data_IF_271956259671
#
_entry.id   IF_271956259671
#
_cell.length_a   1.000
_cell.length_b   1.000
_cell.length_c   1.000
_cell.angle_alpha   90.00
_cell.angle_beta   90.00
_cell.angle_gamma   90.00
#
_symmetry.space_group_name_H-M   'P 1'
#
loop_
_entity.id
_entity.type
_entity.pdbx_description
1 polymer ?
#
# COMPACT_ATOMS: atom_id res chain seq x y z
N UNK A 1 6.05 23.48 -12.50
CA UNK A 1 5.94 22.55 -13.15
C UNK A 1 5.48 21.30 -12.38
N UNK A 2 4.13 20.81 -13.24
CA UNK A 2 3.98 19.43 -12.14
C UNK A 2 5.20 18.60 -13.03
N UNK A 3 5.61 17.51 -11.72
CA UNK A 3 6.48 16.54 -11.96
C UNK A 3 5.83 16.12 -12.95
N UNK A 4 6.40 15.51 -13.53
CA UNK A 4 6.56 14.63 -15.33
C UNK A 4 6.10 12.75 -14.58
N UNK A 5 4.37 12.56 -15.14
CA UNK A 5 4.11 11.02 -14.80
C UNK A 5 4.93 10.58 -15.62
N UNK A 6 5.31 8.96 -14.98
CA UNK A 6 6.21 8.36 -15.39
C UNK A 6 5.68 7.85 -17.12
N UNK A 7 7.32 7.73 -17.68
CA UNK A 7 6.51 7.39 -19.14
C UNK A 7 5.97 6.34 -19.67
N UNK A 8 5.37 5.58 -18.90
CA UNK A 8 4.51 4.49 -18.88
C UNK A 8 2.87 4.80 -18.82
N UNK A 9 2.45 6.36 -18.30
CA UNK A 9 1.52 6.39 -17.55
C UNK A 9 1.00 8.00 -18.42
N UNK A 10 0.20 8.40 -19.05
CA UNK A 10 -0.55 9.22 -19.84
C UNK A 10 -0.81 10.45 -19.18
N UNK A 11 0.10 11.47 -19.35
CA UNK A 11 0.19 12.97 -18.25
C UNK A 11 -1.61 13.37 -18.86
N UNK A 12 -1.90 12.96 -19.70
CA UNK A 12 -3.21 13.95 -19.81
C UNK A 12 -3.86 13.56 -18.60
N UNK A 13 -4.38 12.20 -18.23
CA UNK A 13 -5.00 11.73 -17.37
C UNK A 13 -4.90 11.79 -15.67
N UNK A 14 -3.89 12.54 -15.32
CA UNK A 14 -3.48 12.79 -13.79
C UNK A 14 -3.40 14.05 -13.88
N UNK A 15 -4.19 14.11 -12.68
CA UNK A 15 -3.87 15.54 -12.25
C UNK A 15 -3.05 15.29 -10.76
N UNK A 16 -1.95 16.43 -10.70
CA UNK A 16 -1.41 15.80 -9.04
C UNK A 16 -2.16 16.40 -8.05
N UNK A 17 -1.62 15.65 -6.49
CA UNK A 17 -2.87 15.96 -5.63
C UNK A 17 -2.27 17.29 -4.64
N UNK A 18 -2.99 17.90 -4.44
CA UNK A 18 -2.60 19.29 -3.42
C UNK A 18 -1.41 18.87 -2.66
N UNK A 19 -1.58 17.72 -1.49
CA UNK A 19 -0.76 17.43 -0.22
C UNK A 19 0.56 17.14 -0.95
N UNK A 20 0.65 16.57 -2.38
CA UNK A 20 1.96 16.12 -2.99
C UNK A 20 2.95 17.35 -3.40
N UNK A 21 2.25 18.93 -3.19
CA UNK A 21 3.08 20.03 -3.92
C UNK A 21 4.43 20.07 -3.32
N UNK A 22 4.76 19.68 -2.06
CA UNK A 22 6.54 19.60 -1.66
C UNK A 22 7.30 18.07 -1.63
N UNK A 23 6.41 17.27 -2.23
CA UNK A 23 6.91 15.54 -2.10
C UNK A 23 8.56 16.09 -3.38
N UNK A 24 8.97 14.96 -3.02
CA UNK A 24 10.48 14.93 -3.73
C UNK A 24 10.83 13.48 -4.00
N UNK A 25 10.25 12.49 -3.59
CA UNK A 25 10.40 11.15 -2.96
C UNK A 25 9.46 10.36 -3.67
N UNK A 26 8.47 10.94 -3.76
CA UNK A 26 7.32 10.43 -4.66
C UNK A 26 6.54 11.48 -5.37
N UNK A 27 5.51 10.47 -6.51
CA UNK A 27 4.84 11.83 -7.04
C UNK A 27 2.97 10.98 -7.00
N UNK A 28 2.01 12.01 -6.57
CA UNK A 28 1.03 11.65 -6.10
C UNK A 28 -0.47 12.32 -6.70
N UNK A 29 -0.85 11.42 -8.00
CA UNK A 29 -1.71 12.25 -8.61
C UNK A 29 -3.04 11.32 -7.90
N UNK A 30 -3.78 12.18 -8.96
CA UNK A 30 -5.61 11.68 -9.25
C UNK A 30 -6.08 11.60 -10.44
N UNK A 31 -6.36 10.61 -10.72
CA UNK A 31 -7.31 10.47 -12.14
C UNK A 31 -8.21 11.69 -12.51
N UNK A 32 -8.40 12.07 -13.53
CA UNK A 32 -9.43 13.34 -14.07
C UNK A 32 -10.83 12.80 -14.05
N UNK A 33 -11.10 11.89 -14.07
CA UNK A 33 -12.86 11.32 -14.13
C UNK A 33 -13.36 10.37 -13.20
N UNK A 34 -12.11 10.17 -12.65
CA UNK A 34 -12.35 8.48 -11.61
C UNK A 34 -11.85 7.99 -10.17
N UNK A 35 -12.37 7.84 -9.54
CA UNK A 35 -12.09 7.32 -8.16
C UNK A 35 -10.77 6.36 -7.74
N UNK A 36 -9.67 6.99 -8.82
CA UNK A 36 -8.37 6.08 -8.87
C UNK A 36 -7.28 7.32 -8.29
N UNK A 37 -6.34 7.07 -7.78
CA UNK A 37 -5.03 7.57 -7.41
C UNK A 37 -4.01 6.68 -7.92
N UNK A 38 -3.04 7.65 -8.21
CA UNK A 38 -1.73 6.75 -8.42
C UNK A 38 -0.43 7.23 -7.35
N UNK A 39 0.14 6.92 -6.43
CA UNK A 39 1.23 7.04 -6.26
C UNK A 39 2.46 6.16 -6.30
N UNK A 40 3.50 6.92 -6.49
CA UNK A 40 4.23 6.62 -7.21
C UNK A 40 5.82 6.54 -6.43
N UNK A 41 6.73 6.19 -6.41
CA UNK A 41 8.03 6.08 -6.01
C UNK A 41 8.88 6.73 -7.01
N UNK A 42 9.73 8.14 -6.92
CA UNK A 42 9.66 8.85 -7.90
C UNK A 42 11.48 9.29 -7.48
N UNK A 43 12.31 7.73 -7.37
CA UNK A 43 14.04 7.70 -7.02
C UNK A 43 14.47 6.83 -8.28
N UNK A 44 14.13 6.82 -9.34
CA UNK A 44 14.57 6.17 -10.49
C UNK A 44 15.95 6.10 -10.49
N UNK A 45 17.20 6.97 -10.26
CA UNK A 45 18.77 6.96 -9.85
C UNK A 45 18.92 5.99 -9.42
N UNK A 46 17.85 5.96 -8.07
CA UNK A 46 18.65 4.37 -7.14
C UNK A 46 17.26 3.39 -6.94
N UNK A 47 17.01 2.98 -8.19
CA UNK A 47 15.67 2.42 -8.24
C UNK A 47 14.64 2.21 -7.13
N UNK A 48 14.30 3.57 -7.11
CA UNK A 48 13.31 3.61 -6.45
C UNK A 48 13.03 3.28 -4.81
N UNK A 49 14.60 3.07 -4.17
CA UNK A 49 14.72 2.78 -2.96
C UNK A 49 14.19 3.81 -2.16
N UNK A 50 13.72 3.19 -1.32
CA UNK A 50 13.06 4.22 -0.15
C UNK A 50 13.88 5.18 1.31
N UNK A 51 14.23 5.92 1.45
CA UNK A 51 14.64 6.35 3.08
C UNK A 51 13.29 7.00 4.06
N UNK A 52 13.89 7.68 4.72
CA UNK A 52 12.60 8.37 5.90
C UNK A 52 11.64 9.03 5.24
N UNK A 53 12.60 9.92 4.39
CA UNK A 53 11.20 11.19 3.53
C UNK A 53 10.49 10.28 2.92
N UNK A 54 10.63 9.39 2.03
CA UNK A 54 9.82 8.52 1.01
C UNK A 54 9.12 8.04 2.14
N UNK A 55 9.54 7.26 2.68
CA UNK A 55 8.37 6.65 4.13
C UNK A 55 7.18 7.72 4.79
N UNK A 56 7.45 8.93 4.77
CA UNK A 56 6.48 9.88 5.48
C UNK A 56 5.59 10.45 4.33
N UNK A 57 6.41 10.67 2.88
CA UNK A 57 5.60 11.06 1.72
C UNK A 57 4.16 10.05 1.34
N UNK A 58 4.79 8.87 1.30
CA UNK A 58 4.11 7.69 1.18
C UNK A 58 3.10 7.21 2.25
N UNK A 59 3.36 7.84 3.55
CA UNK A 59 2.37 7.63 4.53
C UNK A 59 1.57 8.97 4.18
N UNK A 60 1.84 9.64 3.53
CA UNK A 60 0.60 10.96 4.01
C UNK A 60 -0.02 10.97 3.13
N UNK A 61 0.51 10.16 1.62
CA UNK A 61 0.02 10.04 0.33
C UNK A 61 -1.36 8.74 0.48
N UNK A 62 -1.09 7.95 0.84
CA UNK A 62 -1.90 7.20 1.23
C UNK A 62 -3.14 7.66 1.79
N UNK A 63 -2.68 8.32 3.09
CA UNK A 63 -4.01 8.85 4.47
C UNK A 63 -4.31 9.71 3.42
N UNK A 64 -4.16 10.92 2.97
CA UNK A 64 -4.87 11.30 2.30
C UNK A 64 -6.15 10.53 1.32
N UNK A 65 -5.68 9.56 0.78
CA UNK A 65 -6.10 8.50 -0.46
C UNK A 65 -7.39 8.35 0.66
N UNK A 66 -6.60 7.38 2.19
CA UNK A 66 -7.77 6.50 2.50
C UNK A 66 -8.64 8.11 2.56
N UNK A 67 -8.87 9.02 3.14
CA UNK A 67 -9.70 9.69 3.55
C UNK A 67 -10.52 10.63 2.29
N UNK A 68 -10.05 10.70 1.71
CA UNK A 68 -11.23 10.95 0.05
C UNK A 68 -12.26 10.32 -0.20
N UNK A 69 -13.30 10.42 0.12
CA UNK A 69 -14.45 9.79 -0.51
C UNK A 69 -14.89 9.33 -1.16
N UNK A 70 -14.32 10.12 -2.71
CA UNK A 70 -14.48 10.50 -4.03
C UNK A 70 -13.36 8.59 -4.43
N UNK A 71 -12.04 8.95 -3.51
CA UNK A 71 -11.02 7.44 -3.96
C UNK A 71 -12.04 6.08 -3.32
N UNK A 72 -11.48 5.07 -4.70
CA UNK A 72 -12.14 3.72 -4.38
C UNK A 72 -10.71 2.48 -4.44
N UNK A 73 -10.00 3.31 -5.73
CA UNK A 73 -8.54 2.20 -5.91
C UNK A 73 -7.30 3.52 -5.71
N UNK A 74 -6.65 3.17 -4.97
CA UNK A 74 -5.03 3.26 -5.19
C UNK A 74 -4.10 2.58 -5.91
N UNK A 75 -3.98 2.96 -7.10
CA UNK A 75 -2.29 2.23 -7.61
C UNK A 75 -0.73 2.33 -7.15
N UNK A 76 -0.43 2.05 -6.41
CA UNK A 76 0.81 1.90 -6.24
C UNK A 76 2.10 1.53 -7.27
N UNK A 77 3.01 2.23 -7.62
CA UNK A 77 3.93 2.23 -8.36
C UNK A 77 5.59 2.66 -8.07
N UNK A 78 6.58 2.19 -9.55
CA UNK A 78 7.19 3.24 -9.33
C UNK A 78 7.55 3.78 -10.85
N UNK A 79 8.19 5.55 -11.08
CA UNK A 79 8.59 5.73 -11.84
C UNK A 79 9.93 5.71 -12.65
N UNK A 80 10.05 5.51 -13.98
CA UNK A 80 11.31 5.21 -14.50
C UNK A 80 11.39 5.53 -15.56
N UNK A 81 12.10 5.19 -16.80
CA UNK A 81 13.36 4.47 -16.48
C UNK A 81 14.00 5.31 -15.90
N UNK A 82 15.31 4.66 -15.16
CA UNK A 82 16.50 4.98 -14.39
C UNK A 82 17.18 5.69 -15.30
N UNK A 83 17.81 7.00 -15.02
CA UNK A 83 18.79 7.71 -15.95
C UNK A 83 20.04 7.18 -16.30
N UNK A 84 20.53 6.19 -15.28
CA UNK A 84 21.58 5.48 -15.70
C UNK A 84 21.84 4.19 -16.65
N UNK A 85 20.60 3.66 -16.96
CA UNK A 85 20.90 1.95 -17.29
C UNK A 85 19.60 1.44 -18.36
N UNK A 86 18.39 3.21 -17.75
CA UNK A 86 16.91 2.59 -18.64
C UNK A 86 15.91 1.50 -17.85
N UNK A 87 16.49 1.24 -16.95
CA UNK A 87 16.51 0.04 -16.09
C UNK A 87 14.94 0.28 -15.19
N UNK A 88 14.08 -0.41 -15.06
CA UNK A 88 12.83 -0.08 -14.22
C UNK A 88 12.45 -0.60 -12.75
N UNK A 89 11.95 0.06 -11.67
CA UNK A 89 11.87 -0.14 -10.72
C UNK A 89 10.42 -0.04 -10.25
N UNK A 90 9.98 -0.94 -9.50
CA UNK A 90 8.62 -0.44 -8.77
C UNK A 90 9.13 0.29 -7.28
N UNK A 91 10.41 -0.46 -6.17
CA UNK A 91 10.79 -0.41 -5.01
C UNK A 91 11.84 -1.53 -4.97
N UNK A 92 13.04 -1.05 -4.88
CA UNK A 92 14.84 -1.91 -4.57
C UNK A 92 14.57 -2.08 -3.22
N UNK A 93 13.74 -1.39 -2.10
CA UNK A 93 13.38 -1.56 -0.63
C UNK A 93 14.59 -0.58 -0.22
N UNK A 94 14.73 -0.14 1.10
CA UNK A 94 15.70 0.39 2.05
C UNK A 94 16.46 0.94 1.30
N UNK A 95 16.74 2.36 1.67
CA UNK A 95 18.35 2.68 0.66
C UNK A 95 19.32 2.23 1.71
N UNK A 96 20.06 1.67 1.20
CA UNK A 96 21.11 1.04 2.15
C UNK A 96 22.25 2.04 2.32
N UNK A 97 22.42 2.69 1.63
CA UNK A 97 23.53 3.37 1.93
C UNK A 97 23.47 5.07 2.64
N UNK A 98 22.03 5.13 3.55
CA UNK A 98 21.55 5.71 4.68
C UNK A 98 21.89 5.06 6.08
N UNK A 99 21.48 3.60 5.91
CA UNK A 99 21.60 2.79 6.98
C UNK A 99 22.62 2.78 7.99
N UNK A 100 22.72 2.94 9.06
CA UNK A 100 23.63 3.20 10.02
C UNK A 100 23.21 2.23 11.41
N UNK A 101 24.44 1.84 12.27
CA UNK A 101 23.42 1.26 13.22
C UNK A 101 22.57 1.15 14.27
N UNK A 102 21.89 2.31 13.78
CA UNK A 102 20.44 2.90 14.46
C UNK A 102 19.16 2.67 13.41
N UNK A 103 19.51 2.18 12.40
CA UNK A 103 18.59 1.85 11.44
C UNK A 103 18.68 2.96 10.41
N UNK A 104 18.02 3.22 9.59
CA UNK A 104 18.13 4.22 8.41
C UNK A 104 17.61 5.51 9.17
N UNK A 105 18.48 6.42 8.60
CA UNK A 105 18.22 7.87 9.10
C UNK A 105 18.34 9.29 8.21
N UNK A 106 17.65 10.14 8.51
CA UNK A 106 17.95 11.38 7.73
C UNK A 106 19.04 11.70 7.67
N UNK A 107 19.70 12.11 6.48
CA UNK A 107 21.16 12.59 6.02
C UNK A 107 21.12 14.13 5.56
N UNK A 108 22.11 14.86 5.78
CA UNK A 108 22.46 15.96 5.71
C UNK A 108 21.29 16.57 5.89
N UNK A 109 21.01 17.68 4.98
CA UNK A 109 20.42 19.24 5.40
C UNK A 109 18.70 18.64 5.28
N UNK A 110 18.87 17.40 4.65
CA UNK A 110 17.45 17.00 4.63
C UNK A 110 16.72 15.76 5.46
N UNK A 111 17.74 15.77 6.84
CA UNK A 111 17.69 15.12 7.52
C UNK A 111 17.87 16.14 9.13
N UNK A 112 18.25 17.35 9.18
CA UNK A 112 18.08 18.13 10.34
C UNK A 112 16.59 18.01 10.84
N UNK A 113 16.69 18.24 12.16
CA UNK A 113 14.99 17.87 12.55
C UNK A 113 14.64 19.51 11.86
N UNK A 114 13.36 19.72 11.94
CA UNK A 114 12.80 20.98 11.83
C UNK A 114 12.57 22.46 12.65
N UNK A 115 13.58 23.58 12.40
CA UNK A 115 13.78 24.44 13.29
C UNK A 115 12.38 24.44 14.47
N UNK A 116 13.50 24.53 15.70
CA UNK A 116 12.09 24.28 16.81
C UNK A 116 12.17 23.06 17.26
N UNK A 117 11.96 21.87 16.73
CA UNK A 117 12.14 20.45 17.52
C UNK A 117 13.07 20.12 18.33
N UNK A 118 12.59 19.82 19.43
CA UNK A 118 13.77 19.51 20.40
C UNK A 118 14.45 17.87 20.11
N UNK A 119 15.94 18.43 20.46
CA UNK A 119 16.52 17.57 19.66
C UNK A 119 16.58 15.92 20.36
N UNK A 120 16.12 15.71 21.58
CA UNK A 120 15.66 14.50 22.23
C UNK A 120 14.55 13.77 21.77
N UNK A 121 13.37 14.72 21.27
CA UNK A 121 12.46 14.18 19.86
C UNK A 121 12.71 13.43 19.07
N UNK A 122 14.07 14.68 18.06
CA UNK A 122 14.17 13.84 16.70
C UNK A 122 15.86 12.92 17.05
N UNK A 123 16.15 12.86 18.15
CA UNK A 123 16.91 11.16 18.19
C UNK A 123 16.17 9.79 18.49
N UNK A 124 14.78 10.37 19.34
CA UNK A 124 13.86 8.83 19.59
C UNK A 124 13.28 8.53 18.32
N UNK A 125 12.96 9.46 17.52
CA UNK A 125 12.28 9.21 16.11
C UNK A 125 13.43 8.87 15.10
N UNK A 126 14.71 8.73 15.28
CA UNK A 126 15.73 8.22 14.19
C UNK A 126 16.03 6.31 14.98
N UNK A 127 15.90 6.16 13.21
CA UNK A 127 16.47 4.54 12.97
C UNK A 127 15.03 3.85 13.08
N UNK A 128 13.93 4.79 13.09
CA UNK A 128 12.35 4.09 13.10
C UNK A 128 12.07 3.70 11.77
N UNK A 129 11.80 2.40 11.27
CA UNK A 129 11.56 2.00 9.77
C UNK A 129 10.03 2.08 10.05
N UNK A 130 9.53 3.08 9.61
CA UNK A 130 8.16 3.49 9.55
C UNK A 130 7.47 2.61 8.41
N UNK A 131 7.86 2.25 7.61
CA UNK A 131 7.78 1.00 6.32
C UNK A 131 6.90 0.71 7.00
N UNK A 132 7.03 -0.02 7.64
CA UNK A 132 5.36 -1.30 8.40
C UNK A 132 4.32 -0.61 9.15
N UNK A 133 4.49 0.33 9.14
CA UNK A 133 3.13 1.71 9.27
C UNK A 133 2.58 2.20 7.96
N UNK A 134 3.47 2.09 6.79
CA UNK A 134 2.84 1.73 5.31
C UNK A 134 2.16 0.67 4.80
N UNK A 135 3.17 -0.30 5.84
CA UNK A 135 2.24 -1.88 5.52
C UNK A 135 1.07 -2.14 5.81
N UNK A 136 0.96 -1.23 7.45
CA UNK A 136 -0.13 -1.47 7.84
C UNK A 136 -1.58 -0.60 7.47
N UNK A 137 -1.13 0.79 7.36
CA UNK A 137 -1.99 1.59 6.26
C UNK A 137 -3.20 1.13 5.55
N UNK A 138 -1.67 0.35 4.58
CA UNK A 138 -2.14 -0.50 2.86
C UNK A 138 -3.16 -1.37 3.57
N UNK A 139 -3.03 -2.12 4.68
CA UNK A 139 -4.64 -3.43 5.02
C UNK A 139 -5.57 -2.67 5.54
N UNK A 140 -5.25 -1.87 6.49
CA UNK A 140 -6.28 -1.50 7.01
C UNK A 140 -7.17 -0.25 7.04
N UNK A 141 -6.75 0.46 5.24
CA UNK A 141 -7.14 1.27 4.58
C UNK A 141 -8.88 0.92 4.02
N UNK A 142 -9.83 1.54 3.68
CA UNK A 142 -11.17 0.59 3.00
C UNK A 142 -11.15 1.13 1.34
N UNK A 143 -9.95 1.24 1.07
CA UNK A 143 -9.52 1.47 -0.44
C UNK A 143 -9.15 0.07 -1.42
N UNK A 144 -8.99 -0.37 -2.40
CA UNK A 144 -8.50 -1.58 -2.89
C UNK A 144 -6.82 -0.51 -3.22
N UNK A 145 -5.77 -1.68 -3.18
CA UNK A 145 -4.10 -1.44 -3.31
C UNK A 145 -3.76 -1.88 -4.57
N UNK A 146 -3.53 -1.71 -5.44
CA UNK A 146 -2.80 -2.63 -6.84
C UNK A 146 -1.57 -2.04 -6.53
N UNK A 147 -0.64 -2.72 -6.53
CA UNK A 147 0.46 -3.20 -6.31
C UNK A 147 0.95 -2.84 -8.04
N UNK A 148 1.03 -1.88 -8.96
CA UNK A 148 1.62 -2.06 -10.69
C UNK A 148 2.68 -2.17 -10.49
N UNK A 149 3.76 -3.36 -11.00
CA UNK A 149 5.27 -3.34 -10.89
C UNK A 149 6.03 -3.42 -12.40
N UNK A 150 6.10 -2.28 -12.58
CA UNK A 150 6.71 -2.02 -13.92
C UNK A 150 8.44 -2.55 -13.94
N UNK A 151 9.41 -3.19 -12.70
CA UNK A 151 10.29 -3.71 -12.56
C UNK A 151 10.55 -4.05 -11.50
N UNK A 152 11.94 -3.90 -10.92
CA UNK A 152 12.58 -4.28 -9.45
C UNK A 152 11.56 -4.48 -8.68
N UNK A 153 11.23 -5.26 -7.94
CA UNK A 153 10.78 -5.17 -6.08
C UNK A 153 11.66 -6.05 -5.55
N UNK A 154 12.33 -5.08 -4.81
CA UNK A 154 12.83 -6.33 -3.73
C UNK A 154 13.26 -5.40 -2.53
N UNK A 155 13.27 -6.29 -1.40
CA UNK A 155 13.67 -6.32 -0.01
C UNK A 155 11.88 -5.71 0.49
N UNK A 156 12.05 -4.33 1.01
CA UNK A 156 10.97 -3.89 1.51
C UNK A 156 9.98 -3.55 0.30
N UNK A 157 10.06 -3.65 -0.83
CA UNK A 157 9.79 -3.19 -1.88
C UNK A 157 8.55 -4.30 -2.11
N UNK A 158 9.16 -5.42 -2.18
CA UNK A 158 8.94 -6.80 -2.26
C UNK A 158 7.69 -7.15 -1.55
N UNK A 159 7.76 -6.37 -0.17
CA UNK A 159 6.85 -6.60 0.99
C UNK A 159 5.91 -5.67 0.77
N UNK A 160 6.08 -4.39 0.26
CA UNK A 160 5.32 -3.74 -0.37
C UNK A 160 3.74 -4.53 -1.23
N UNK A 161 4.37 -4.87 -2.14
CA UNK A 161 3.81 -5.40 -3.23
C UNK A 161 2.73 -7.24 -2.54
N UNK A 162 3.32 -7.65 -1.52
CA UNK A 162 2.78 -9.04 -1.26
C UNK A 162 1.61 -8.53 -0.13
N UNK A 163 2.00 -6.81 0.69
CA UNK A 163 0.75 -6.34 1.71
C UNK A 163 -0.58 -5.62 0.22
N UNK A 164 -0.06 -5.64 -0.56
CA UNK A 164 -1.38 -4.93 -1.82
C UNK A 164 -2.16 -5.81 -1.94
N UNK A 165 -3.55 -5.29 -1.83
CA UNK A 165 -4.58 -6.45 -2.47
C UNK A 165 -4.69 -7.35 -3.59
N UNK A 166 -3.60 -6.31 -4.38
CA UNK A 166 -3.68 -7.10 -5.59
C UNK A 166 -2.14 -6.72 -6.71
N UNK A 167 -2.08 -7.30 -7.30
CA UNK A 167 -0.37 -6.86 -8.09
C UNK A 167 -0.67 -7.64 -9.43
N UNK A 168 -0.03 -6.63 -10.82
CA UNK A 168 0.18 -6.77 -11.77
C UNK A 168 1.16 -6.43 -12.31
N UNK A 169 2.24 -6.99 -13.27
CA UNK A 169 3.50 -6.78 -13.06
C UNK A 169 3.91 -6.63 -14.72
N UNK A 170 4.76 -5.93 -15.15
CA UNK A 170 5.56 -5.70 -16.25
C UNK A 170 5.83 -7.38 -16.46
N UNK A 171 6.19 -8.11 -17.84
CA UNK A 171 6.35 -9.29 -18.36
C UNK A 171 8.01 -9.21 -18.70
N UNK A 172 8.20 -7.93 -18.95
CA UNK A 172 9.52 -7.80 -19.40
C UNK A 172 10.81 -7.48 -18.56
N UNK A 173 10.03 -6.89 -17.40
CA UNK A 173 11.09 -5.86 -16.41
C UNK A 173 10.43 -6.67 -15.32
N UNK A 174 9.82 -6.83 -14.65
CA UNK A 174 8.82 -7.51 -13.90
C UNK A 174 9.95 -8.78 -12.95
N UNK A 175 10.71 -7.75 -11.83
CA UNK A 175 11.92 -8.96 -11.36
C UNK A 175 11.85 -8.51 -9.82
N UNK A 176 11.47 -9.61 -9.19
CA UNK A 176 11.01 -10.07 -7.51
C UNK A 176 12.53 -10.40 -6.45
N UNK A 177 12.68 -10.01 -5.30
CA UNK A 177 13.92 -10.69 -4.90
C UNK A 177 13.44 -10.23 -3.32
N UNK A 178 13.58 -11.03 -2.43
CA UNK A 178 13.50 -10.45 -0.95
C UNK A 178 15.47 -10.32 -0.48
N UNK A 179 15.93 -9.65 -0.37
CA UNK A 179 17.16 -8.88 -0.25
C UNK A 179 17.35 -9.07 1.70
N UNK A 180 17.16 -9.47 2.19
CA UNK A 180 16.50 -9.09 3.90
C UNK A 180 17.88 -9.79 4.61
N UNK A 181 18.05 -11.47 3.87
CA UNK A 181 19.13 -12.20 4.56
C UNK A 181 20.25 -11.81 3.95
N UNK A 182 20.73 -11.44 2.51
CA UNK A 182 21.73 -10.82 1.91
C UNK A 182 22.38 -9.73 2.50
N UNK A 183 21.58 -8.57 3.31
CA UNK A 183 22.05 -7.07 3.48
C UNK A 183 21.98 -7.36 5.06
N UNK A 184 22.08 -8.56 6.23
CA UNK A 184 21.87 -8.89 7.45
C UNK A 184 20.53 -8.37 8.22
N UNK A 185 19.10 -8.21 7.36
CA UNK A 185 17.65 -7.57 7.91
C UNK A 185 16.96 -8.86 7.87
N UNK A 186 15.58 -8.42 8.10
CA UNK A 186 14.48 -8.87 8.12
C UNK A 186 13.49 -8.27 8.27
N UNK A 187 12.37 -9.12 7.37
CA UNK A 187 10.97 -8.41 7.46
C UNK A 187 9.94 -9.57 8.04
N UNK A 188 9.94 -9.76 9.74
CA UNK A 188 9.14 -10.39 10.32
C UNK A 188 8.00 -9.79 10.56
N UNK A 189 7.43 -8.96 9.82
CA UNK A 189 6.39 -8.73 9.79
C UNK A 189 4.91 -9.29 8.71
N UNK A 190 3.99 -8.28 8.11
CA UNK A 190 3.59 -8.70 6.90
C UNK A 190 4.48 -9.35 5.97
N UNK A 191 5.13 -8.68 5.45
CA UNK A 191 6.51 -8.87 4.26
C UNK A 191 6.47 -10.52 4.16
N UNK A 192 7.06 -11.16 5.53
CA UNK A 192 7.48 -12.45 5.13
C UNK A 192 6.07 -13.42 5.14
N UNK A 193 5.14 -12.85 6.91
CA UNK A 193 4.06 -13.64 7.31
C UNK A 193 2.92 -14.31 6.75
N UNK A 194 2.59 -12.53 5.76
CA UNK A 194 1.28 -12.60 5.17
C UNK A 194 1.54 -13.85 3.68
N UNK A 195 3.01 -13.33 3.29
CA UNK A 195 3.19 -13.69 1.88
C UNK A 195 3.51 -15.23 2.08
N UNK A 196 3.84 -15.65 3.22
CA UNK A 196 3.75 -17.27 3.34
C UNK A 196 2.28 -17.92 3.16
N UNK A 197 1.47 -16.99 3.47
CA UNK A 197 -0.10 -17.29 3.34
C UNK A 197 -0.38 -17.07 1.82
N UNK A 198 0.40 -16.37 1.62
CA UNK A 198 -0.30 -16.22 -0.51
C UNK A 198 0.35 -17.45 -0.85
N UNK A 199 1.24 -17.73 -0.86
CA UNK A 199 2.23 -18.74 -2.32
C UNK A 199 2.42 -19.84 -0.81
N UNK A 200 2.37 -19.94 0.19
CA UNK A 200 2.70 -21.46 0.80
C UNK A 200 4.02 -21.39 1.16
N UNK A 201 4.06 -22.28 2.57
CA UNK A 201 5.37 -21.69 3.16
C UNK A 201 6.76 -22.32 2.57
N UNK A 202 6.30 -23.23 1.85
CA UNK A 202 8.12 -23.55 1.35
C UNK A 202 8.74 -23.06 0.48
N UNK A 203 7.54 -22.68 -0.57
CA UNK A 203 7.98 -21.23 -1.30
C UNK A 203 8.39 -19.98 -0.74
N UNK A 204 7.83 -18.98 0.69
CA UNK A 204 8.27 -18.07 0.78
C UNK A 204 9.46 -18.40 1.22
N UNK A 205 9.21 -19.91 2.20
CA UNK A 205 10.82 -19.72 2.85
C UNK A 205 12.42 -20.13 2.00
N UNK A 206 11.61 -20.70 0.65
CA UNK A 206 12.81 -20.73 -0.84
C UNK A 206 12.91 -19.17 -1.10
N UNK A 207 12.24 -17.84 -1.39
CA UNK A 207 12.56 -16.89 -1.29
C UNK A 207 13.08 -16.18 -0.31
N UNK A 208 12.93 -16.38 0.74
CA UNK A 208 13.31 -15.61 1.72
C UNK A 208 14.94 -16.18 2.30
N UNK A 209 14.95 -17.59 2.46
CA UNK A 209 16.20 -17.47 2.67
C UNK A 209 17.14 -17.95 1.23
N UNK A 210 16.75 -18.14 0.13
CA UNK A 210 17.82 -18.54 -0.53
C UNK A 210 18.43 -16.76 -1.31
N UNK A 211 17.49 -16.10 -1.29
CA UNK A 211 16.97 -14.75 -1.72
C UNK A 211 17.40 -14.62 -2.94
N UNK A 212 17.37 -15.25 -3.85
CA UNK A 212 17.16 -15.69 -5.38
C UNK A 212 16.29 -15.06 -5.73
N UNK A 213 16.48 -13.72 -7.06
CA UNK A 213 15.75 -13.56 -8.16
C UNK A 213 14.79 -14.27 -8.90
N UNK A 214 13.42 -13.96 -9.13
CA UNK A 214 12.77 -14.52 -9.78
C UNK A 214 11.69 -13.74 -10.68
N UNK A 215 11.51 -14.27 -12.05
CA UNK A 215 10.55 -13.19 -12.59
C UNK A 215 9.46 -13.00 -12.31
N UNK A 216 8.96 -11.88 -13.11
CA UNK A 216 7.19 -11.92 -13.27
C UNK A 216 6.11 -13.00 -12.97
N UNK A 217 6.68 -13.67 -14.16
CA UNK A 217 6.06 -14.92 -14.78
C UNK A 217 5.83 -16.21 -13.69
N UNK A 218 7.24 -16.51 -12.89
CA UNK A 218 7.28 -17.43 -11.45
C UNK A 218 6.24 -16.60 -10.37
N UNK A 219 6.60 -15.93 -10.37
CA UNK A 219 5.43 -14.88 -8.89
C UNK A 219 4.22 -15.19 -9.44
N UNK A 220 3.80 -14.88 -10.69
CA UNK A 220 2.32 -15.46 -11.15
C UNK A 220 1.89 -17.01 -10.81
N UNK A 221 2.92 -17.80 -10.97
CA UNK A 221 2.76 -19.15 -11.06
C UNK A 221 2.34 -19.73 -9.35
N UNK A 222 3.77 -18.78 -8.80
CA UNK A 222 3.42 -18.81 -7.63
C UNK A 222 1.76 -18.35 -6.90
N UNK A 223 1.30 -17.62 -7.25
CA UNK A 223 -0.06 -16.86 -6.67
C UNK A 223 0.40 -16.17 -6.21
N UNK A 224 1.44 -14.75 -6.33
CA UNK A 224 1.84 -13.28 -5.81
C UNK A 224 1.67 -12.45 -6.88
N UNK A 225 1.69 -12.87 -7.67
CA UNK A 225 1.26 -11.64 -8.80
C UNK A 225 -0.11 -12.42 -9.80
N UNK A 226 -1.00 -11.55 -9.67
CA UNK A 226 -2.68 -11.33 -10.33
C UNK A 226 -2.50 -11.67 -11.76
N UNK A 227 -1.35 -10.70 -12.22
CA UNK A 227 -1.55 -10.78 -13.60
C UNK A 227 -0.24 -10.25 -14.11
N UNK A 228 0.30 -11.11 -15.51
CA UNK A 228 1.59 -10.61 -15.92
C UNK A 228 1.05 -9.98 -17.06
N UNK A 229 1.65 -8.72 -17.90
CA UNK A 229 0.87 -7.93 -18.87
C UNK A 229 2.51 -7.51 -19.64
N UNK A 230 2.26 -7.50 -21.09
CA UNK A 230 3.62 -6.54 -21.68
C UNK A 230 3.59 -4.85 -20.93
N UNK A 231 5.10 -4.60 -20.98
CA UNK A 231 5.30 -3.33 -20.17
C UNK A 231 4.42 -2.24 -20.31
N UNK A 232 4.10 -2.07 -21.67
CA UNK A 232 3.74 -0.63 -22.35
C UNK A 232 1.90 -1.15 -21.93
N UNK A 233 1.11 -2.07 -21.28
CA UNK A 233 0.34 -1.84 -20.78
C UNK A 233 -0.70 -1.91 -19.40
N UNK A 234 0.96 -1.50 -19.44
CA UNK A 234 0.48 -1.61 -16.99
C UNK A 234 -0.56 -0.96 -16.67
N UNK A 235 -0.32 0.60 -16.96
CA UNK A 235 -1.13 1.30 -16.72
C UNK A 235 -2.92 1.59 -17.48
N UNK A 236 -2.91 0.83 -18.47
CA UNK A 236 -3.98 0.45 -19.54
C UNK A 236 -4.61 -0.82 -18.70
N UNK A 237 -3.88 -1.36 -18.49
CA UNK A 237 -4.69 -2.89 -17.28
C UNK A 237 -4.91 -2.62 -15.73
N UNK A 238 -4.27 -1.68 -15.26
CA UNK A 238 -4.36 -1.15 -13.48
C UNK A 238 -5.59 -0.12 -13.78
N UNK A 239 -5.36 0.53 -15.02
CA UNK A 239 -6.95 1.61 -14.99
C UNK A 239 -8.09 0.70 -15.20
N UNK A 240 -8.17 -0.23 -15.90
CA UNK A 240 -9.13 -1.20 -16.10
C UNK A 240 -9.54 -1.50 -15.16
N UNK A 241 -8.47 -2.29 -14.11
CA UNK A 241 -9.20 -2.97 -12.69
C UNK A 241 -9.66 -2.21 -11.74
N UNK A 242 -8.85 -0.57 -12.08
CA UNK A 242 -9.61 0.24 -10.55
C UNK A 242 -11.35 0.23 -11.37
N UNK A 243 -11.19 0.74 -12.60
CA UNK A 243 -12.49 0.99 -13.02
C UNK A 243 -13.67 0.04 -12.83
N UNK A 244 -13.30 -1.23 -12.69
CA UNK A 244 -13.71 -2.87 -12.74
C UNK A 244 -14.72 -2.73 -11.54
N UNK A 245 -13.64 -2.30 -10.51
CA UNK A 245 -13.48 -2.41 -9.18
C UNK A 245 -14.68 -0.87 -8.45
N UNK A 246 -14.49 0.36 -9.04
CA UNK A 246 -15.10 1.16 -8.65
C UNK A 246 -16.88 1.25 -9.09
N UNK A 247 -16.83 0.41 -10.13
CA UNK A 247 -18.45 -0.56 -10.55
C UNK A 247 -18.97 -1.72 -10.30
N UNK A 248 -18.21 -2.16 -8.80
CA UNK A 248 -18.84 -2.51 -7.65
C UNK A 248 -19.23 -1.77 -6.40
N UNK A 249 -19.69 -2.41 -5.66
CA UNK A 249 -21.34 -1.66 -4.11
C UNK A 249 -19.51 -1.62 -3.67
N UNK A 250 -19.16 -0.14 -3.11
CA UNK A 250 -17.92 0.11 -2.22
C UNK A 250 -17.75 -0.24 -0.36
N UNK A 251 -19.48 -0.68 -0.53
CA UNK A 251 -19.54 -1.24 1.01
C UNK A 251 -19.17 -2.72 0.86
N UNK A 252 -19.10 -3.11 0.44
CA UNK A 252 -19.02 -5.11 -0.21
C UNK A 252 -17.95 -4.63 -0.16
N UNK A 253 -16.91 -4.22 -1.26
CA UNK A 253 -15.42 -3.93 -1.30
C UNK A 253 -14.99 -4.03 -0.04
N UNK A 254 -14.90 -3.11 0.62
CA UNK A 254 -15.14 -2.44 2.02
C UNK A 254 -14.85 -3.86 3.04
N UNK A 255 -15.75 -4.21 3.18
CA UNK A 255 -16.34 -5.44 4.27
C UNK A 255 -15.13 -7.05 3.60
N UNK A 256 -15.50 -6.96 2.58
CA UNK A 256 -14.61 -8.15 1.93
C UNK A 256 -13.20 -8.01 2.69
N UNK A 257 -12.52 -7.00 1.89
CA UNK A 257 -11.13 -6.54 1.94
C UNK A 257 -11.07 -6.92 3.79
N UNK A 258 -11.92 -6.59 4.77
CA UNK A 258 -11.71 -6.44 6.22
C UNK A 258 -11.67 -8.10 6.00
N UNK A 259 -13.32 -8.61 5.81
CA UNK A 259 -13.00 -10.14 6.45
C UNK A 259 -11.94 -10.91 6.08
N UNK A 260 -11.60 -10.72 4.71
CA UNK A 260 -9.97 -10.93 4.50
C UNK A 260 -8.55 -11.24 5.28
N UNK A 261 -8.93 -9.91 5.72
CA UNK A 261 -7.70 -9.55 6.51
C UNK A 261 -7.74 -9.99 7.90
N UNK A 262 -9.14 -9.61 8.89
CA UNK A 262 -9.61 -10.18 10.05
C UNK A 262 -8.87 -11.42 10.61
N UNK A 263 -8.95 -12.40 9.62
CA UNK A 263 -8.26 -13.80 10.06
C UNK A 263 -6.92 -14.53 10.26
N UNK A 264 -6.35 -12.65 9.24
CA UNK A 264 -4.54 -13.36 9.25
C UNK A 264 -3.85 -11.86 10.71
N UNK A 265 -4.70 -10.73 10.21
CA UNK A 265 -4.28 -9.97 12.04
C UNK A 265 -5.27 -10.08 13.14
N UNK A 266 -5.70 -11.02 13.10
CA UNK A 266 -6.48 -11.82 14.80
C UNK A 266 -7.08 -10.90 15.20
N UNK A 267 -6.85 -10.43 16.70
CA UNK A 267 -7.51 -9.22 17.28
C UNK A 267 -7.61 -7.58 16.96
N UNK A 268 -6.64 -7.72 16.21
CA UNK A 268 -6.44 -6.11 14.97
C UNK A 268 -7.66 -6.13 14.12
N UNK A 269 -6.98 -7.05 13.52
CA UNK A 269 -8.47 -7.28 11.95
C UNK A 269 -9.78 -7.41 12.51
N UNK A 270 -10.00 -8.34 13.61
CA UNK A 270 -11.17 -8.37 14.26
C UNK A 270 -11.95 -6.92 15.09
N UNK A 271 -11.35 -6.39 15.66
CA UNK A 271 -11.23 -4.98 15.58
C UNK A 271 -11.79 -3.91 14.62
N UNK A 272 -11.28 -3.91 13.90
CA UNK A 272 -11.12 -3.04 12.01
C UNK A 272 -12.38 -3.64 11.47
N UNK A 273 -13.18 -4.88 11.85
CA UNK A 273 -13.63 -5.43 11.16
C UNK A 273 -15.35 -4.95 12.00
N UNK A 274 -14.89 -5.12 12.86
CA UNK A 274 -16.06 -4.89 14.63
C UNK A 274 -16.14 -3.15 14.04
N UNK A 275 -15.10 -2.50 14.16
CA UNK A 275 -15.86 -0.91 13.64
C UNK A 275 -16.73 -0.85 12.67
N UNK A 276 -16.52 -0.99 11.17
CA UNK A 276 -17.15 -1.31 10.13
C UNK A 276 -18.87 -1.70 10.21
N UNK A 277 -18.87 -3.36 11.18
CA UNK A 277 -19.78 -4.10 11.35
C UNK A 277 -20.90 -3.10 11.97
N UNK A 278 -20.53 -2.70 13.37
CA UNK A 278 -20.92 -1.42 14.06
C UNK A 278 -21.60 -0.31 13.80
N UNK A 279 -20.78 0.71 12.74
CA UNK A 279 -21.16 1.49 11.95
C UNK A 279 -22.69 0.74 11.34
N UNK A 280 -22.67 0.03 10.36
CA UNK A 280 -23.47 -0.92 9.28
C UNK A 280 -24.90 -1.05 10.30
N UNK A 281 -24.68 -1.53 11.20
CA UNK A 281 -25.57 -2.02 12.55
C UNK A 281 -26.07 -0.45 12.67
N UNK A 282 -25.63 0.13 12.77
CA UNK A 282 -26.14 1.73 13.53
C UNK A 282 -27.19 1.87 12.33
N UNK A 283 -27.15 2.00 11.25
CA UNK A 283 -28.04 2.24 10.37
C UNK A 283 -29.21 1.38 10.14
N UNK A 284 -29.61 0.33 11.02
CA UNK A 284 -30.89 -0.44 11.24
C UNK A 284 -31.75 -0.07 11.68
N UNK A 285 -32.99 -0.30 11.77
CA UNK A 285 -34.05 0.24 12.30
C UNK A 285 -34.27 -0.21 13.41
N UNK A 286 -33.55 -1.65 13.70
CA UNK A 286 -33.49 -2.09 15.59
C UNK A 286 -32.90 -1.21 16.02
N UNK A 287 -31.63 -0.67 15.57
CA UNK A 287 -30.78 0.25 16.59
C UNK A 287 -31.24 1.69 16.40
N UNK A 288 -32.04 1.76 15.82
CA UNK A 288 -33.12 3.26 15.87
C UNK A 288 -33.89 3.35 16.68
N UNK A 289 -34.67 1.57 16.83
CA UNK A 289 -35.79 1.04 18.31
C UNK A 289 -34.64 1.30 19.29
N UNK A 290 -34.03 0.72 19.46
CA UNK A 290 -33.36 0.73 20.51
C UNK A 290 -32.49 2.03 21.20
N UNK A 291 -31.91 3.06 20.37
CA UNK A 291 -31.71 4.35 20.92
C UNK A 291 -33.01 4.88 21.31
N UNK A 292 -33.81 5.05 20.53
CA UNK A 292 -35.24 5.44 21.08
C UNK A 292 -35.91 5.30 22.27
N UNK A 293 -36.22 4.23 22.47
CA UNK A 293 -36.11 3.26 23.36
C UNK A 293 -35.87 3.76 24.49
N UNK A 294 -34.41 3.49 24.54
CA UNK A 294 -33.36 4.43 25.47
C UNK A 294 -33.73 5.47 25.74
N UNK A 295 -33.99 6.69 24.98
CA UNK A 295 -34.19 8.62 25.33
C UNK A 295 -35.46 8.71 25.92
N UNK A 296 -36.76 7.60 25.29
CA UNK A 296 -37.79 7.70 25.71
C UNK A 296 -38.19 7.46 27.16
N UNK A 297 -37.21 6.00 27.73
CA UNK A 297 -37.16 5.33 28.95
C UNK A 297 -38.70 4.56 28.70
N UNK A 298 -38.51 4.10 27.67
CA UNK A 298 -39.68 3.09 27.74
C UNK A 298 -38.75 1.90 27.08
N UNK A 299 -39.81 0.55 27.94
CA UNK A 299 -39.18 -0.74 27.01
C UNK A 299 -38.92 -0.73 25.59
N UNK A 300 -37.95 -1.16 24.84
CA UNK A 300 -37.87 -1.54 23.47
C UNK A 300 -38.83 -2.49 23.00
N UNK A 301 -39.55 -2.13 21.60
CA UNK A 301 -39.79 -2.61 20.98
C UNK A 301 -39.70 -3.82 20.17
N UNK A 302 -39.37 -4.59 20.64
CA UNK A 302 -37.71 -6.08 19.51
C UNK A 302 -39.29 -6.89 18.69
N UNK A 303 -40.24 -7.29 19.12
CA UNK A 303 -41.36 -8.04 18.19
C UNK A 303 -41.83 -7.89 16.93
N UNK A 304 -41.48 -6.35 16.34
CA UNK A 304 -41.83 -5.98 15.06
C UNK A 304 -40.62 -6.25 14.22
N UNK A 305 -39.15 -6.61 14.58
CA UNK A 305 -38.12 -7.72 14.01
C UNK A 305 -38.00 -9.08 13.96
N UNK A 306 -37.77 -9.60 12.59
CA UNK A 306 -37.37 -11.00 12.69
C UNK A 306 -36.37 -11.44 13.31
N UNK A 307 -36.63 -12.69 13.97
CA UNK A 307 -35.43 -13.36 13.89
C UNK A 307 -34.74 -14.28 12.78
N UNK A 308 -33.88 -13.70 12.61
CA UNK A 308 -33.14 -14.32 11.01
C UNK A 308 -31.94 -15.40 11.41
N UNK A 309 -31.65 -16.38 10.73
CA UNK A 309 -31.11 -17.91 10.79
C UNK A 309 -30.48 -18.22 9.65
#
# INVERSE_FOLDING_TARGET
MAAPVSDLFDPDVWTAAPVAEHFTDITYHKHVSQGIVRVAFDRPEVRNAFRPRTVDELYRALDDARQDPRVGVVLLTGNGPSPKDGGWAFCSGGDQRIRGRSGYQYVGDEGAPPEGVDPAAAQASMGRLHILEVQRLIRMMPKVVIAVVPGWAAGGGHSLHAVADLTIASAEHGRFKQTDADVGSFDGGYGSAYYARQIGQKLAREVFFLAEEYSAQRAYEMGAVNRVVRHEDLEREAIRWGETILGKSPTAIRMLKYAFNAVDDGMVGQQVFAGEATRLAYASDEAVEGRDAFLEKRPPEWTSFPWHY
#
